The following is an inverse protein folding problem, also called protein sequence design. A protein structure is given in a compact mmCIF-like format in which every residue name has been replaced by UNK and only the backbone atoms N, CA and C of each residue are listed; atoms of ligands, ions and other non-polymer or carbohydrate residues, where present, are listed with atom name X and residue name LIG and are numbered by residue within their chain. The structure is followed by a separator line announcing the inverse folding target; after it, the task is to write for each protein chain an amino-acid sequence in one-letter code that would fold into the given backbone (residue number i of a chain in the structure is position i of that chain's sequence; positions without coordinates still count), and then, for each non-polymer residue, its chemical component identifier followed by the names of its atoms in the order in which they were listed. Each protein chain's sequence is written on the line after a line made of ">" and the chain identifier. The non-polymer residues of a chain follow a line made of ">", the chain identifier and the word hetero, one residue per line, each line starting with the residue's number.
data_IF_984156775673
#
_entry.id   IF_984156775673
#
_cell.length_a   1.000
_cell.length_b   1.000
_cell.length_c   1.000
_cell.angle_alpha   90.00
_cell.angle_beta   90.00
_cell.angle_gamma   90.00
#
_symmetry.space_group_name_H-M   'P 1'
#
loop_
_entity.id
_entity.type
_entity.pdbx_description
1 polymer ?
#
# COMPACT_ATOMS: atom_id res chain seq x y z
N UNK A 1 12.66 -10.09 -15.36
CA UNK A 1 11.73 -10.35 -14.23
C UNK A 1 10.61 -11.08 -14.95
N UNK A 2 10.98 -12.56 -14.36
CA UNK A 2 10.17 -13.39 -14.52
C UNK A 2 9.05 -14.09 -16.21
N UNK A 3 9.33 -13.11 -17.02
CA UNK A 3 8.62 -13.08 -18.14
C UNK A 3 9.31 -11.65 -19.18
N UNK A 4 10.79 -12.09 -19.54
CA UNK A 4 11.48 -11.04 -20.94
C UNK A 4 11.89 -12.19 -21.39
N UNK A 5 11.21 -11.64 -23.16
CA UNK A 5 11.91 -12.21 -24.32
C UNK A 5 12.92 -11.49 -24.72
N UNK A 6 13.68 -11.98 -25.67
CA UNK A 6 14.97 -11.57 -25.89
C UNK A 6 14.74 -11.42 -27.71
N UNK A 7 14.43 -9.74 -28.00
CA UNK A 7 14.34 -9.72 -29.05
C UNK A 7 15.75 -9.22 -29.62
N UNK A 8 16.53 -9.66 -30.81
CA UNK A 8 17.31 -9.33 -31.22
C UNK A 8 17.07 -8.72 -33.02
N UNK A 9 17.88 -7.38 -32.86
CA UNK A 9 17.65 -6.75 -34.31
C UNK A 9 18.80 -6.79 -34.94
N UNK A 10 18.84 -7.32 -35.82
CA UNK A 10 20.20 -7.51 -36.97
C UNK A 10 20.31 -6.05 -37.92
N UNK A 11 21.26 -4.93 -37.68
CA UNK A 11 21.42 -4.09 -38.88
C UNK A 11 22.56 -4.89 -39.48
N UNK A 12 22.11 -4.91 -40.84
CA UNK A 12 22.95 -5.07 -42.11
C UNK A 12 23.20 -3.69 -43.27
N UNK A 13 24.64 -3.49 -42.91
CA UNK A 13 25.16 -2.02 -43.68
C UNK A 13 26.53 -2.35 -44.95
N UNK A 14 26.34 -2.09 -45.72
CA UNK A 14 27.22 -2.26 -46.92
C UNK A 14 28.73 -2.70 -46.71
N UNK A 15 29.22 -2.20 -45.21
CA UNK A 15 30.11 -2.66 -44.68
C UNK A 15 30.29 -3.13 -43.16
N UNK A 16 29.20 -3.65 -42.56
CA UNK A 16 29.19 -4.20 -41.67
C UNK A 16 27.72 -4.61 -40.90
N UNK A 17 28.47 -5.86 -40.19
CA UNK A 17 27.06 -6.59 -39.75
C UNK A 17 26.60 -6.01 -37.77
N UNK A 18 25.74 -5.61 -37.85
CA UNK A 18 26.06 -5.20 -35.95
C UNK A 18 24.14 -5.83 -35.58
N UNK A 19 24.39 -6.73 -34.39
CA UNK A 19 23.49 -7.63 -33.71
C UNK A 19 22.99 -6.73 -32.47
N UNK A 20 22.29 -6.30 -32.02
CA UNK A 20 22.04 -5.87 -30.98
C UNK A 20 20.73 -6.61 -30.10
N UNK A 21 20.66 -6.83 -29.37
CA UNK A 21 19.57 -7.48 -28.39
C UNK A 21 18.98 -6.83 -27.10
N UNK A 22 17.84 -7.07 -27.18
CA UNK A 22 17.34 -6.23 -25.92
C UNK A 22 15.66 -7.12 -25.29
N UNK A 23 16.08 -6.99 -24.13
CA UNK A 23 15.23 -7.75 -23.33
C UNK A 23 13.75 -6.87 -23.23
N UNK A 24 12.82 -7.75 -23.62
CA UNK A 24 11.36 -6.87 -24.10
C UNK A 24 10.49 -7.86 -22.81
N UNK A 25 9.54 -6.98 -22.23
CA UNK A 25 8.06 -7.52 -21.09
C UNK A 25 7.57 -8.72 -22.73
N UNK A 26 7.16 -10.18 -21.90
CA UNK A 26 6.18 -10.79 -22.92
C UNK A 26 5.02 -9.89 -22.70
N UNK A 27 3.97 -10.06 -23.08
CA UNK A 27 2.51 -9.45 -23.37
C UNK A 27 2.21 -10.22 -22.77
N UNK A 28 2.07 -11.92 -21.84
CA UNK A 28 1.51 -12.33 -21.37
C UNK A 28 1.92 -11.85 -19.70
N UNK A 29 2.77 -11.58 -19.64
CA UNK A 29 3.73 -11.17 -18.10
C UNK A 29 3.03 -9.64 -18.14
N UNK A 30 2.64 -8.81 -18.48
CA UNK A 30 2.44 -7.25 -18.22
C UNK A 30 0.76 -7.84 -18.16
N UNK A 31 0.16 -8.76 -19.26
CA UNK A 31 -1.39 -8.57 -18.28
C UNK A 31 -1.50 -9.48 -17.15
N UNK A 32 -0.60 -10.40 -17.36
CA UNK A 32 -0.73 -11.31 -15.46
C UNK A 32 -0.52 -9.88 -14.78
N UNK A 33 1.03 -9.38 -14.70
CA UNK A 33 1.42 -8.09 -13.52
C UNK A 33 0.28 -7.50 -13.60
N UNK A 34 -0.89 -6.85 -14.80
CA UNK A 34 -1.65 -5.76 -14.40
C UNK A 34 -2.79 -6.42 -13.76
N UNK A 35 -3.41 -7.39 -14.16
CA UNK A 35 -4.48 -8.44 -13.29
C UNK A 35 -3.80 -8.27 -11.91
N UNK A 36 -2.97 -9.03 -11.32
CA UNK A 36 -2.68 -9.23 -9.84
C UNK A 36 -2.49 -7.94 -9.71
N UNK A 37 -1.94 -6.16 -9.65
CA UNK A 37 -1.56 -5.59 -9.37
C UNK A 37 -3.46 -4.99 -8.72
N UNK A 38 -4.03 -5.12 -10.17
CA UNK A 38 -5.57 -4.64 -9.95
C UNK A 38 -6.48 -5.33 -8.51
N UNK A 39 -6.13 -6.74 -8.54
CA UNK A 39 -6.30 -7.58 -7.46
C UNK A 39 -5.97 -7.09 -6.33
N UNK A 40 -4.53 -6.56 -6.33
CA UNK A 40 -3.63 -6.40 -4.81
C UNK A 40 -4.24 -5.04 -4.48
N UNK A 41 -4.70 -3.82 -5.52
CA UNK A 41 -5.34 -2.59 -5.22
C UNK A 41 -6.67 -3.06 -4.54
N UNK A 42 -7.58 -3.62 -5.10
CA UNK A 42 -9.11 -3.66 -4.84
C UNK A 42 -9.25 -4.53 -3.38
N UNK A 43 -7.89 -5.38 -3.06
CA UNK A 43 -7.88 -5.87 -1.82
C UNK A 43 -7.38 -4.89 -0.70
N UNK A 44 -6.75 -3.88 -1.23
CA UNK A 44 -6.18 -2.95 -0.10
C UNK A 44 -7.22 -2.07 0.07
N UNK A 45 -8.16 -1.40 -1.44
CA UNK A 45 -9.06 -0.47 -0.76
C UNK A 45 -10.72 -1.36 -0.05
N UNK A 46 -10.70 -2.71 -0.48
CA UNK A 46 -11.71 -3.13 0.60
C UNK A 46 -11.18 -3.41 2.02
N UNK A 47 -9.95 -3.56 2.48
CA UNK A 47 -8.77 -4.29 4.01
C UNK A 47 -9.07 -3.03 4.34
N UNK A 48 -8.61 -1.80 3.59
CA UNK A 48 -8.45 -0.59 4.87
C UNK A 48 -9.26 -0.08 4.38
N UNK A 49 -10.06 0.62 3.33
CA UNK A 49 -11.56 0.94 3.68
C UNK A 49 -12.45 0.59 3.79
N UNK A 50 -12.75 -0.57 3.32
CA UNK A 50 -14.47 -0.65 3.91
C UNK A 50 -14.18 -1.55 5.12
N UNK A 51 -13.93 -2.88 5.03
CA UNK A 51 -13.63 -3.33 6.28
C UNK A 51 -13.06 -2.50 7.51
N UNK A 52 -12.03 -1.75 7.18
CA UNK A 52 -11.30 -0.85 8.41
C UNK A 52 -12.53 0.27 9.01
N UNK A 53 -12.93 0.87 7.96
CA UNK A 53 -13.69 1.95 7.60
C UNK A 53 -14.71 1.84 8.61
N UNK A 54 -15.64 0.73 8.29
CA UNK A 54 -17.15 0.05 9.07
C UNK A 54 -16.75 -0.68 10.40
N UNK A 55 -15.64 -1.57 10.60
CA UNK A 55 -15.30 -2.43 11.49
C UNK A 55 -14.56 -1.85 12.64
N UNK A 56 -13.43 -0.57 12.27
CA UNK A 56 -12.50 0.00 12.55
C UNK A 56 -11.21 -1.48 12.79
N UNK A 57 -11.45 -2.59 11.85
CA UNK A 57 -10.01 -3.55 12.14
C UNK A 57 -10.19 -3.85 10.77
N UNK A 58 -8.77 -4.20 10.42
CA UNK A 58 -8.49 -5.05 9.05
C UNK A 58 -8.21 -6.79 9.34
N UNK A 59 -8.18 -7.14 8.41
CA UNK A 59 -7.64 -8.64 8.60
C UNK A 59 -6.38 -8.78 10.13
N UNK A 60 -5.58 -8.18 9.74
CA UNK A 60 -4.30 -8.44 10.40
C UNK A 60 -4.73 -8.30 11.93
N UNK A 61 -5.77 -6.73 11.89
CA UNK A 61 -6.05 -6.09 13.15
C UNK A 61 -6.61 -6.74 14.00
N UNK A 62 -7.87 -8.00 13.31
CA UNK A 62 -8.60 -8.38 13.89
C UNK A 62 -8.15 -9.67 14.54
N UNK A 63 -6.66 -10.60 13.98
CA UNK A 63 -6.24 -11.57 14.45
C UNK A 63 -5.61 -11.06 15.57
N UNK A 64 -4.97 -9.59 15.91
CA UNK A 64 -4.44 -8.77 16.42
C UNK A 64 -5.55 -8.38 17.94
N UNK A 65 -6.82 -8.41 17.52
CA UNK A 65 -7.87 -8.20 18.61
C UNK A 65 -7.20 -6.45 19.39
N UNK A 66 -7.27 -5.97 18.00
CA UNK A 66 -7.59 -4.63 18.28
C UNK A 66 -7.85 -3.61 16.86
N UNK A 67 -8.74 -2.16 17.27
CA UNK A 67 -9.75 -1.52 16.44
C UNK A 67 -9.09 0.00 16.30
N UNK A 68 -9.19 0.66 15.42
CA UNK A 68 -8.85 1.60 15.55
C UNK A 68 -10.53 2.46 15.33
N UNK A 69 -10.55 3.45 16.02
CA UNK A 69 -11.70 4.07 16.56
C UNK A 69 -11.77 5.61 16.69
N UNK A 70 -12.52 6.28 15.84
CA UNK A 70 -12.61 8.39 16.14
C UNK A 70 -12.45 8.04 18.08
N UNK A 71 -11.34 9.06 18.30
CA UNK A 71 -11.21 9.77 19.58
C UNK A 71 -12.36 10.73 19.89
N UNK A 72 -13.16 10.96 19.41
CA UNK A 72 -14.43 11.97 19.91
C UNK A 72 -15.51 11.38 19.98
N UNK A 73 -15.91 10.03 19.36
CA UNK A 73 -17.43 9.19 18.77
C UNK A 73 -16.84 7.97 19.63
N UNK A 74 -15.51 7.55 19.61
CA UNK A 74 -15.86 5.97 19.86
C UNK A 74 -16.38 5.06 18.57
N UNK A 75 -16.59 5.44 17.90
CA UNK A 75 -17.27 4.74 16.91
C UNK A 75 -16.03 4.45 15.32
N UNK A 76 -16.28 3.29 14.86
CA UNK A 76 -15.39 3.77 13.16
C UNK A 76 -15.53 4.40 12.72
N UNK A 77 -14.59 5.13 11.73
CA UNK A 77 -14.11 6.20 11.22
C UNK A 77 -14.77 6.10 9.71
N UNK A 78 -15.82 5.41 9.03
CA UNK A 78 -16.34 5.24 7.62
C UNK A 78 -14.60 5.21 7.09
N UNK A 79 -15.55 4.71 5.65
CA UNK A 79 -14.88 4.24 4.56
C UNK A 79 -13.79 5.47 4.11
N UNK A 80 -14.30 6.83 3.43
CA UNK A 80 -13.37 7.87 3.78
C UNK A 80 -12.24 8.24 4.34
N UNK A 81 -12.46 8.31 5.85
CA UNK A 81 -12.00 8.19 6.36
C UNK A 81 -10.32 7.45 6.92
N UNK A 82 -10.99 6.36 6.88
CA UNK A 82 -9.91 5.39 6.72
C UNK A 82 -9.00 5.15 5.80
N UNK A 83 -9.58 5.53 4.50
CA UNK A 83 -8.36 6.15 3.52
C UNK A 83 -7.48 6.90 3.97
N UNK A 84 -8.08 8.41 3.82
CA UNK A 84 -7.09 9.20 4.65
C UNK A 84 -5.96 9.23 5.70
N UNK A 85 -6.58 8.39 6.43
CA UNK A 85 -5.73 7.73 7.51
C UNK A 85 -4.21 7.00 7.19
N UNK A 86 -5.28 6.60 5.68
CA UNK A 86 -3.67 5.92 5.06
C UNK A 86 -2.71 6.63 4.30
N UNK A 87 -3.36 7.64 3.80
CA UNK A 87 -2.71 8.95 3.16
C UNK A 87 -1.72 9.78 3.97
N UNK A 88 -2.78 10.20 5.38
CA UNK A 88 -1.75 10.59 6.58
C UNK A 88 -0.26 9.43 7.31
N UNK A 89 -0.11 8.33 7.10
CA UNK A 89 0.61 7.65 7.56
C UNK A 89 2.21 7.99 6.46
N UNK A 90 1.69 8.73 5.25
CA UNK A 90 2.97 9.04 4.35
C UNK A 90 3.55 10.24 5.64
N UNK A 91 3.16 10.93 5.95
CA UNK A 91 3.67 12.44 7.03
C UNK A 91 4.46 10.82 8.07
N UNK A 92 3.90 9.91 8.78
CA UNK A 92 4.95 9.19 9.50
C UNK A 92 6.45 8.25 8.93
N UNK A 93 5.99 8.21 7.09
CA UNK A 93 7.25 7.88 6.37
C UNK A 93 8.45 8.99 6.17
N UNK A 94 7.38 10.37 5.68
CA UNK A 94 8.68 11.41 5.44
C UNK A 94 9.43 11.74 6.91
N UNK A 95 9.04 11.81 7.86
CA UNK A 95 9.62 12.14 8.94
C UNK A 95 10.45 10.79 9.27
N UNK A 96 11.54 10.47 8.88
CA UNK A 96 12.23 9.29 8.66
C UNK A 96 11.87 7.96 9.06
N UNK A 97 10.30 7.37 9.38
CA UNK A 97 9.66 6.89 10.10
C UNK A 97 9.49 6.64 11.45
N UNK A 98 10.17 8.03 12.22
CA UNK A 98 9.73 8.24 13.22
C UNK A 98 8.32 8.57 13.89
N UNK A 99 7.34 8.49 13.06
CA UNK A 99 6.49 9.08 13.41
C UNK A 99 5.47 7.34 13.76
N UNK A 100 5.73 6.33 13.08
CA UNK A 100 5.56 5.27 13.72
C UNK A 100 6.30 4.70 14.88
N UNK A 101 7.17 4.96 15.00
CA UNK A 101 7.72 5.20 16.33
C UNK A 101 7.21 5.66 18.12
N UNK A 102 6.19 7.25 17.57
CA UNK A 102 5.85 7.71 18.14
C UNK A 102 4.54 7.15 19.40
N UNK A 103 4.17 6.10 18.75
CA UNK A 103 3.37 5.18 20.10
C UNK A 103 4.49 4.60 21.21
N UNK A 104 5.17 4.58 21.34
CA UNK A 104 6.19 4.04 22.10
C UNK A 104 5.89 4.80 23.79
N UNK A 105 6.14 6.45 23.38
CA UNK A 105 6.09 6.87 24.52
C UNK A 105 5.16 8.23 24.24
N UNK A 106 4.26 7.96 23.24
CA UNK A 106 2.86 8.67 23.21
C UNK A 106 1.48 8.55 24.64
N UNK A 107 1.60 9.00 25.21
CA UNK A 107 0.49 8.97 26.42
C UNK A 107 -0.70 8.14 25.99
N UNK A 108 -1.86 8.14 24.56
CA UNK A 108 -2.25 7.70 23.82
C UNK A 108 -2.14 6.30 23.13
N UNK A 109 -0.95 6.57 22.63
CA UNK A 109 -0.41 5.55 21.85
C UNK A 109 -0.50 5.89 20.52
N UNK A 110 -0.70 6.81 20.01
CA UNK A 110 -0.98 7.15 18.76
C UNK A 110 0.38 7.61 17.62
N UNK A 111 0.26 7.36 16.35
CA UNK A 111 1.02 7.78 15.71
C UNK A 111 0.61 9.65 15.20
N UNK A 112 1.81 9.67 14.25
CA UNK A 112 1.46 11.50 13.88
C UNK A 112 0.17 11.37 13.07
N UNK A 113 0.07 10.53 11.86
CA UNK A 113 -1.15 10.19 11.22
C UNK A 113 -2.80 9.69 12.39
N UNK A 114 -2.56 9.25 13.07
CA UNK A 114 -3.35 8.88 13.86
C UNK A 114 -3.91 10.09 15.03
N UNK A 115 -3.24 11.16 15.31
CA UNK A 115 -3.36 12.73 16.00
C UNK A 115 -3.43 13.54 15.22
N UNK A 116 -3.48 13.59 13.98
CA UNK A 116 -3.86 13.94 12.55
C UNK A 116 -5.47 14.02 12.54
N UNK A 117 -5.81 12.48 12.77
CA UNK A 117 -7.00 11.90 12.00
C UNK A 117 -7.77 11.81 13.47
N UNK A 118 -7.36 12.16 14.59
CA UNK A 118 -8.03 12.46 16.06
C UNK A 118 -8.74 11.14 16.12
N UNK A 119 -7.19 10.04 16.17
CA UNK A 119 -7.91 8.76 15.88
C UNK A 119 -7.15 7.64 17.05
N UNK A 120 -7.70 6.69 17.57
CA UNK A 120 -7.02 6.33 19.12
C UNK A 120 -7.27 4.22 18.30
N UNK A 121 -6.04 3.42 18.97
CA UNK A 121 -6.01 1.99 18.62
C UNK A 121 -6.14 1.67 20.06
N UNK A 122 -7.46 0.96 20.39
CA UNK A 122 -8.30 0.04 21.24
C UNK A 122 -8.18 -1.44 21.11
N UNK A 123 -7.80 -2.29 21.96
CA UNK A 123 -8.06 -3.50 22.04
C UNK A 123 -9.39 -4.26 22.35
N UNK A 124 -9.49 -5.02 21.84
CA UNK A 124 -10.94 -5.68 21.63
C UNK A 124 -11.37 -6.54 22.46
#
# INVERSE_FOLDING_TARGET
>A
MVTQQSSCVTSVNQYDVSQYCYAQDSIIGVLAQGLASLAILAYWVWNYGYRQGTTGSSIGKSVLKFKVVSETTGQPLGFGMSLVRQLAHFVDAIICYVGFLFPLWDAKRQTLADKIMTTVCLPV
#
